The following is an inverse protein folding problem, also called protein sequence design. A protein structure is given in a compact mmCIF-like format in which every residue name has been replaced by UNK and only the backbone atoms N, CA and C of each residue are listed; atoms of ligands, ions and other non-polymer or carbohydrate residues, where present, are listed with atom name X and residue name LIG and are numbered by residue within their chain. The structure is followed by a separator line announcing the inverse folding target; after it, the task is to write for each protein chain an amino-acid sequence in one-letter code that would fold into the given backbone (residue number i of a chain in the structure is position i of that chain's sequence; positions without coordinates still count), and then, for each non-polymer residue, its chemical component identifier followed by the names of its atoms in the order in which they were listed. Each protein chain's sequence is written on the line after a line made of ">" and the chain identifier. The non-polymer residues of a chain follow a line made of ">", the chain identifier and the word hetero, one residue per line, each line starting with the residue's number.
data_IF_225739356293
#
_entry.id   IF_225739356293
#
_cell.length_a   1.000
_cell.length_b   1.000
_cell.length_c   1.000
_cell.angle_alpha   90.00
_cell.angle_beta   90.00
_cell.angle_gamma   90.00
#
_symmetry.space_group_name_H-M   'P 1'
#
loop_
_entity.id
_entity.type
_entity.pdbx_description
1 polymer ?
#
# COMPACT_ATOMS: atom_id res chain seq x y z
N UNK A 1 24.99 33.83 30.25
CA UNK A 1 25.33 32.51 29.85
C UNK A 1 23.90 32.38 29.41
N UNK A 2 23.51 32.53 28.03
CA UNK A 2 21.84 31.88 27.23
C UNK A 2 22.13 31.04 26.89
N UNK A 3 21.37 29.79 27.54
CA UNK A 3 21.43 28.69 26.95
C UNK A 3 20.51 28.31 25.74
N UNK A 4 21.21 27.96 24.83
CA UNK A 4 20.59 27.50 23.67
C UNK A 4 19.54 26.95 23.36
N UNK A 5 18.52 26.83 22.94
CA UNK A 5 17.81 26.03 22.57
C UNK A 5 17.75 25.05 21.43
N UNK A 6 18.23 24.04 21.82
CA UNK A 6 18.50 23.20 20.62
C UNK A 6 17.19 22.54 20.23
N UNK A 7 16.97 23.09 18.72
CA UNK A 7 15.57 23.05 17.90
C UNK A 7 15.54 21.20 17.49
N UNK A 8 14.49 20.40 18.35
CA UNK A 8 14.44 19.16 17.87
C UNK A 8 14.26 18.86 16.62
N UNK A 9 15.58 17.41 15.78
CA UNK A 9 15.20 17.47 14.99
C UNK A 9 14.04 16.95 14.14
N UNK A 10 13.40 17.96 13.18
CA UNK A 10 12.04 17.68 12.71
C UNK A 10 11.82 16.56 12.00
N UNK A 11 11.06 15.64 12.49
CA UNK A 11 10.68 14.17 12.12
C UNK A 11 11.05 13.96 10.72
N UNK A 12 11.07 12.80 10.02
CA UNK A 12 11.13 13.67 8.24
C UNK A 12 10.09 12.66 7.94
N UNK A 13 8.82 12.69 8.31
CA UNK A 13 7.68 12.83 7.45
C UNK A 13 7.80 13.49 6.49
N UNK A 14 8.45 13.16 5.46
CA UNK A 14 7.89 13.69 3.92
C UNK A 14 6.55 13.79 3.48
N UNK A 15 6.32 15.35 3.44
CA UNK A 15 5.43 15.95 3.11
C UNK A 15 5.32 15.81 1.98
N UNK A 16 4.16 14.87 1.24
CA UNK A 16 4.06 14.95 -0.29
C UNK A 16 4.28 13.84 -0.98
N UNK A 17 4.13 12.74 -0.58
CA UNK A 17 4.42 11.34 -1.71
C UNK A 17 3.16 11.85 -2.50
N UNK A 18 3.31 11.89 -3.44
CA UNK A 18 2.13 11.94 -4.88
C UNK A 18 1.78 10.74 -4.79
N UNK A 19 0.30 10.62 -4.40
CA UNK A 19 -0.51 9.46 -4.25
C UNK A 19 -0.31 9.01 -6.00
N UNK A 20 0.48 7.68 -5.77
CA UNK A 20 0.38 6.79 -7.58
C UNK A 20 -0.82 6.94 -7.99
N UNK A 21 -1.41 6.78 -8.97
CA UNK A 21 -2.05 7.16 -9.76
C UNK A 21 -2.77 6.02 -10.60
N UNK A 22 -1.53 5.06 -10.06
CA UNK A 22 -1.84 3.82 -10.56
C UNK A 22 -3.17 3.00 -9.19
N UNK A 23 -4.47 3.21 -9.76
CA UNK A 23 -5.44 2.93 -9.74
C UNK A 23 -5.55 1.32 -9.41
N UNK A 24 -5.96 0.85 -7.91
CA UNK A 24 -5.49 -0.37 -7.93
C UNK A 24 -6.46 -1.18 -8.49
N UNK A 25 -7.68 -0.81 -8.83
CA UNK A 25 -8.90 -1.58 -9.19
C UNK A 25 -9.09 -0.32 -10.56
N UNK A 26 -8.37 -0.01 -11.11
CA UNK A 26 -8.94 1.16 -12.03
C UNK A 26 -9.73 2.26 -11.89
N UNK A 27 -9.88 2.67 -13.10
CA UNK A 27 -11.07 4.28 -13.03
C UNK A 27 -12.07 3.92 -13.88
N UNK A 28 -13.50 3.99 -12.83
CA UNK A 28 -14.78 4.00 -13.36
C UNK A 28 -15.31 5.79 -13.55
N UNK A 29 -16.29 5.35 -14.21
CA UNK A 29 -17.43 6.47 -14.66
C UNK A 29 -18.15 6.80 -13.67
N UNK A 30 -18.51 8.11 -13.65
CA UNK A 30 -18.79 9.10 -12.05
C UNK A 30 -20.34 8.13 -11.90
N UNK A 31 -20.89 7.54 -12.87
CA UNK A 31 -22.59 7.08 -12.28
C UNK A 31 -22.16 5.32 -12.87
N UNK A 32 -21.27 4.76 -12.83
CA UNK A 32 -21.34 3.51 -12.36
C UNK A 32 -21.83 2.34 -11.35
N UNK A 33 -22.41 1.82 -12.33
CA UNK A 33 -23.69 0.81 -11.15
C UNK A 33 -22.36 -0.34 -11.17
N UNK A 34 -21.85 -0.46 -9.53
CA UNK A 34 -20.98 -1.33 -9.21
C UNK A 34 -22.02 -2.83 -9.31
N UNK A 35 -21.70 -3.99 -9.52
CA UNK A 35 -22.15 -5.06 -9.51
C UNK A 35 -21.57 -6.03 -9.43
N UNK A 36 -21.71 -7.38 -9.21
CA UNK A 36 -21.41 -8.89 -9.05
C UNK A 36 -19.99 -9.07 -9.85
N UNK A 37 -19.65 -8.89 -11.06
CA UNK A 37 -18.56 -8.54 -12.09
C UNK A 37 -17.42 -7.37 -11.27
N UNK A 38 -17.95 -6.93 -10.75
CA UNK A 38 -16.86 -6.10 -10.50
C UNK A 38 -16.05 -6.38 -8.95
N UNK A 39 -16.95 -6.80 -7.72
CA UNK A 39 -16.18 -7.63 -6.88
C UNK A 39 -15.93 -8.51 -7.08
N UNK A 40 -15.92 -9.40 -8.19
CA UNK A 40 -15.29 -10.74 -8.78
C UNK A 40 -14.23 -10.23 -8.80
N UNK A 41 -13.96 -8.90 -9.50
CA UNK A 41 -12.45 -8.06 -10.25
C UNK A 41 -11.98 -8.11 -8.85
N UNK A 42 -12.76 -6.94 -8.27
CA UNK A 42 -11.73 -7.11 -7.13
C UNK A 42 -11.43 -8.11 -6.43
N UNK A 43 -11.91 -9.15 -5.87
CA UNK A 43 -11.69 -10.40 -4.97
C UNK A 43 -10.10 -10.86 -6.20
N UNK A 44 -10.33 -11.36 -7.42
CA UNK A 44 -9.85 -11.60 -8.34
C UNK A 44 -7.66 -11.18 -8.44
N UNK A 45 -8.36 -9.64 -8.62
CA UNK A 45 -7.29 -8.66 -8.24
C UNK A 45 -6.39 -8.37 -6.54
N UNK A 46 -7.09 -8.81 -5.48
CA UNK A 46 -6.91 -8.66 -4.20
C UNK A 46 -5.83 -9.71 -3.70
N UNK A 47 -6.32 -11.24 -4.49
CA UNK A 47 -5.97 -12.44 -4.42
C UNK A 47 -4.80 -12.71 -5.41
N UNK A 48 -4.71 -12.40 -6.48
CA UNK A 48 -3.43 -12.53 -7.37
C UNK A 48 -2.51 -11.97 -6.95
N UNK A 49 -2.46 -10.66 -6.75
CA UNK A 49 -1.69 -9.54 -6.89
C UNK A 49 -1.03 -9.58 -5.40
N UNK A 50 -1.79 -9.29 -4.24
CA UNK A 50 -1.16 -9.34 -3.10
C UNK A 50 -1.23 -10.49 -2.08
N UNK A 51 -2.13 -11.33 -2.25
CA UNK A 51 -2.53 -12.26 -1.14
C UNK A 51 -1.76 -13.25 -0.90
N UNK A 52 -1.75 -13.84 -2.18
CA UNK A 52 -1.12 -14.87 -2.68
C UNK A 52 0.52 -14.99 -3.33
N UNK A 53 0.80 -14.08 -2.91
CA UNK A 53 1.98 -13.41 -3.41
C UNK A 53 3.14 -13.11 -1.95
N UNK A 54 4.37 -12.79 -2.02
CA UNK A 54 5.13 -12.00 -1.17
C UNK A 54 4.68 -11.39 0.07
N UNK A 55 4.24 -9.98 -0.81
CA UNK A 55 3.20 -9.13 -0.12
C UNK A 55 2.19 -9.95 0.88
N UNK A 56 1.49 -10.81 0.38
CA UNK A 56 0.56 -10.94 1.44
C UNK A 56 0.44 -11.18 2.90
N UNK A 57 2.31 -11.61 3.67
CA UNK A 57 2.79 -11.97 4.94
C UNK A 57 3.06 -10.53 5.38
N UNK A 58 3.21 -9.30 4.51
CA UNK A 58 2.94 -8.00 5.06
C UNK A 58 1.62 -7.62 5.28
N UNK A 59 0.49 -7.81 4.80
CA UNK A 59 -1.21 -7.30 4.94
C UNK A 59 -1.01 -8.18 6.36
N UNK A 60 -0.84 -9.55 6.49
CA UNK A 60 -1.44 -9.78 7.72
C UNK A 60 -0.42 -9.11 9.26
N UNK A 61 0.56 -8.62 8.94
CA UNK A 61 1.35 -7.64 10.15
C UNK A 61 0.44 -6.38 10.52
N UNK A 62 0.23 -5.93 9.50
CA UNK A 62 -0.86 -4.67 9.36
C UNK A 62 -1.25 -4.60 10.21
N UNK A 63 -2.02 -5.67 10.60
CA UNK A 63 -3.49 -5.23 11.78
C UNK A 63 -4.76 -4.70 11.34
N UNK A 64 -5.42 -4.87 12.07
CA UNK A 64 -7.37 -3.90 11.64
C UNK A 64 -7.68 -4.85 10.81
N UNK A 65 -8.33 -4.04 9.49
CA UNK A 65 -9.34 -4.61 8.68
C UNK A 65 -8.09 -5.26 7.20
N UNK A 66 -7.20 -4.45 6.86
CA UNK A 66 -5.82 -5.63 6.11
C UNK A 66 -5.99 -6.60 6.82
N UNK A 67 -5.27 -7.10 7.59
CA UNK A 67 -4.71 -8.29 8.40
C UNK A 67 -6.64 -9.25 8.63
N UNK A 68 -7.34 -8.64 8.59
CA UNK A 68 -9.11 -9.36 8.66
C UNK A 68 -8.90 -10.09 7.34
N UNK A 69 -9.04 -9.23 6.47
CA UNK A 69 -9.10 -9.73 4.67
C UNK A 69 -8.21 -10.58 4.54
N UNK A 70 -6.87 -9.98 4.55
CA UNK A 70 -5.64 -11.44 4.69
C UNK A 70 -5.76 -12.85 5.06
N UNK A 71 -6.43 -12.94 6.56
CA UNK A 71 -6.67 -13.98 7.52
C UNK A 71 -7.98 -14.81 6.61
N UNK A 72 -8.69 -14.16 5.84
CA UNK A 72 -9.90 -14.86 4.99
C UNK A 72 -9.61 -15.29 3.86
N UNK A 73 -8.21 -15.12 3.38
CA UNK A 73 -7.57 -16.04 2.17
C UNK A 73 -6.69 -16.29 1.72
N UNK A 74 -5.79 -15.90 2.94
CA UNK A 74 -4.06 -16.81 3.19
C UNK A 74 -4.17 -17.29 4.31
N UNK A 75 -3.35 -18.83 4.73
CA UNK A 75 -3.42 -19.55 5.86
C UNK A 75 -1.83 -18.98 6.96
N UNK A 76 -1.98 -19.21 7.67
CA UNK A 76 -0.53 -18.93 8.95
C UNK A 76 0.59 -19.98 8.16
N UNK A 77 0.20 -21.09 7.64
CA UNK A 77 1.86 -21.39 7.10
C UNK A 77 2.16 -20.96 5.69
N UNK A 78 1.13 -19.97 4.67
CA UNK A 78 1.21 -19.27 3.66
C UNK A 78 2.40 -18.08 4.12
N UNK A 79 2.44 -18.00 5.14
CA UNK A 79 2.84 -16.54 6.09
C UNK A 79 4.82 -17.24 5.90
N UNK A 80 4.64 -18.18 6.61
CA UNK A 80 5.59 -19.17 6.80
C UNK A 80 7.28 -19.08 6.24
N UNK A 81 6.17 -19.46 4.50
CA UNK A 81 7.07 -20.02 3.19
C UNK A 81 7.32 -19.23 2.61
N UNK A 82 7.23 -17.82 2.54
CA UNK A 82 7.11 -16.68 1.88
C UNK A 82 8.19 -15.98 2.20
N UNK A 83 9.61 -15.84 1.51
CA UNK A 83 10.64 -14.56 1.70
C UNK A 83 10.11 -13.72 0.52
N UNK A 84 10.23 -12.31 0.48
CA UNK A 84 10.57 -11.25 0.05
C UNK A 84 11.94 -10.54 0.06
N UNK A 85 12.63 -10.71 -0.92
CA UNK A 85 13.59 -9.37 -1.29
C UNK A 85 13.37 -8.45 -1.23
N UNK A 86 12.24 -8.05 -1.72
CA UNK A 86 11.63 -6.84 -2.37
C UNK A 86 11.72 -5.28 -0.95
N UNK A 87 11.77 -6.36 0.49
CA UNK A 87 12.31 -5.40 1.38
C UNK A 87 13.61 -4.28 1.11
N UNK A 88 14.50 -5.11 0.22
CA UNK A 88 15.68 -3.47 0.01
C UNK A 88 15.18 -2.47 -0.73
N UNK A 89 14.20 -3.40 -1.82
CA UNK A 89 13.96 -1.71 -2.64
C UNK A 89 12.60 -0.99 -2.42
N UNK A 90 11.97 -1.93 -1.56
CA UNK A 90 10.32 -1.10 -0.88
C UNK A 90 10.74 -0.90 0.21
N UNK A 91 11.12 -1.28 1.01
CA UNK A 91 10.86 -1.31 2.63
C UNK A 91 11.91 -0.40 3.36
N UNK A 92 11.38 -0.04 4.71
CA UNK A 92 11.94 0.90 5.52
C UNK A 92 13.20 0.45 6.10
N UNK A 93 14.46 0.77 6.01
CA UNK A 93 15.83 0.99 7.01
C UNK A 93 16.09 1.45 8.21
N UNK A 94 16.34 1.08 9.07
CA UNK A 94 16.43 1.60 10.12
C UNK A 94 17.90 1.26 10.27
N UNK A 95 18.68 2.48 10.29
CA UNK A 95 20.30 2.06 10.30
C UNK A 95 20.56 3.02 11.00
N UNK A 96 21.88 2.98 12.21
CA UNK A 96 22.33 4.22 12.84
C UNK A 96 23.72 4.88 12.10
N UNK A 97 24.37 4.55 10.98
CA UNK A 97 25.61 4.60 10.55
C UNK A 97 26.56 4.05 10.96
N UNK A 98 26.38 3.30 12.06
CA UNK A 98 27.84 2.97 12.22
C UNK A 98 28.11 1.84 12.33
N UNK A 99 26.70 0.87 13.02
CA UNK A 99 26.39 -0.43 13.18
C UNK A 99 26.46 -0.87 12.11
N UNK A 100 27.27 -2.54 11.95
CA UNK A 100 27.30 -3.46 10.45
C UNK A 100 26.32 -3.80 10.11
N UNK A 101 24.93 -3.65 11.34
CA UNK A 101 23.66 -4.48 10.96
C UNK A 101 22.67 -2.90 10.78
N UNK A 102 22.05 -3.28 9.88
CA UNK A 102 20.43 -2.76 9.65
C UNK A 102 19.35 -3.32 9.78
N UNK A 103 18.65 -2.52 9.87
CA UNK A 103 16.96 -3.51 10.89
C UNK A 103 15.86 -2.95 9.19
N UNK A 104 15.53 -3.93 8.45
CA UNK A 104 14.77 -4.05 7.47
C UNK A 104 13.18 -4.18 7.82
N UNK A 105 12.23 -3.31 7.35
CA UNK A 105 10.76 -3.34 7.31
C UNK A 105 10.02 -3.65 6.41
N UNK A 106 9.54 -4.00 5.95
CA UNK A 106 8.37 -4.37 4.88
C UNK A 106 7.31 -3.47 5.20
N UNK A 107 6.73 -2.67 4.48
CA UNK A 107 5.29 -1.80 4.31
C UNK A 107 4.61 -2.48 3.11
N UNK A 108 3.39 -2.39 2.70
CA UNK A 108 2.04 -2.00 1.60
C UNK A 108 2.33 -1.29 1.39
N UNK A 109 2.61 -0.47 -0.51
CA UNK A 109 2.62 0.17 -0.82
C UNK A 109 0.69 0.74 -0.71
N UNK A 110 1.01 2.34 -1.14
CA UNK A 110 -0.50 2.81 -0.84
C UNK A 110 -1.39 1.86 -2.29
N UNK A 111 -0.93 1.84 -3.48
CA UNK A 111 -1.28 0.68 -3.87
C UNK A 111 -2.15 -0.09 -4.01
N UNK A 112 -1.47 -1.18 -3.06
CA UNK A 112 -1.69 -2.16 -2.20
C UNK A 112 -2.40 -2.28 -1.43
N UNK A 113 -2.60 -1.38 -0.60
CA UNK A 113 -3.36 -0.71 0.78
C UNK A 113 -4.54 -0.32 -0.09
N UNK A 114 -4.92 0.59 -1.08
CA UNK A 114 -6.11 0.80 -1.86
C UNK A 114 -6.55 -0.65 -2.34
N UNK A 115 -6.41 -1.09 -3.45
CA UNK A 115 -5.93 -2.48 -3.94
C UNK A 115 -6.76 -3.70 -2.85
N UNK A 116 -6.27 -3.48 -1.69
CA UNK A 116 -7.00 -4.29 -0.75
C UNK A 116 -8.59 -3.69 -0.12
N UNK A 117 -8.24 -2.64 0.41
CA UNK A 117 -9.19 -2.12 0.96
C UNK A 117 -10.76 -1.71 -0.54
N UNK A 118 -10.32 -2.23 -1.34
CA UNK A 118 -11.14 -2.42 -2.56
C UNK A 118 -11.56 -0.70 -3.31
N UNK A 119 -9.98 -0.28 -3.46
CA UNK A 119 -10.99 1.66 -3.89
C UNK A 119 -10.49 1.55 -5.20
N UNK A 120 -11.67 1.90 -5.90
CA UNK A 120 -12.00 2.35 -7.03
C UNK A 120 -11.42 3.73 -7.07
N UNK A 121 -11.21 4.68 -8.51
CA UNK A 121 -11.03 6.08 -8.54
C UNK A 121 -12.33 6.23 -9.65
N UNK A 122 -13.17 7.27 -9.13
CA UNK A 122 -14.26 7.46 -9.94
C UNK A 122 -14.03 8.98 -10.81
N UNK A 123 -13.66 8.91 -12.36
CA UNK A 123 -13.95 10.19 -13.06
C UNK A 123 -14.57 11.37 -12.95
N UNK A 124 -14.22 12.65 -12.80
CA UNK A 124 -14.73 13.64 -12.27
C UNK A 124 -15.96 14.20 -13.42
N UNK A 125 -15.71 13.76 -14.78
CA UNK A 125 -16.27 14.40 -16.40
C UNK A 125 -16.04 15.36 -16.68
N UNK A 126 -15.18 16.28 -16.11
CA UNK A 126 -14.49 17.25 -17.07
C UNK A 126 -13.75 17.32 -18.08
N UNK A 127 -14.13 16.72 -18.97
CA UNK A 127 -13.10 17.26 -20.33
C UNK A 127 -13.79 18.35 -20.83
N UNK A 128 -12.66 19.63 -20.88
CA UNK A 128 -12.39 20.60 -21.69
C UNK A 128 -13.00 20.12 -22.82
N UNK A 129 -13.71 20.78 -23.48
CA UNK A 129 -13.90 20.62 -25.05
C UNK A 129 -13.28 21.68 -25.31
N UNK A 130 -12.25 21.10 -25.79
CA UNK A 130 -11.61 22.01 -26.84
C UNK A 130 -12.57 22.64 -28.20
N UNK A 131 -12.79 23.31 -28.26
CA UNK A 131 -13.55 23.93 -29.38
C UNK A 131 -12.86 23.59 -30.85
N UNK A 132 -13.92 23.65 -31.78
CA UNK A 132 -13.82 23.45 -33.34
C UNK A 132 -12.89 24.46 -33.70
#
# INVERSE_FOLDING_TARGET
>A
MSAEIESSPSSPFKKGVKRDISSGLGYRRQQHKFDAQDYAFYVLHRTNRVLHGPRGRIALQYGGAVARVAREEISDTDFLQQFDDGVYDYGDCLWDGESQHAYWHDFLTDHELDLLCGVYHLGTGTFAKTGM
#
